data_IF_182249626898
#
_entry.id   IF_182249626898
#
_cell.length_a   1.000
_cell.length_b   1.000
_cell.length_c   1.000
_cell.angle_alpha   90.00
_cell.angle_beta   90.00
_cell.angle_gamma   90.00
#
_symmetry.space_group_name_H-M   'P 1'
#
loop_
_entity.id
_entity.type
_entity.pdbx_description
1 polymer ?
#
# COMPACT_ATOMS: atom_id res chain seq x y z
N UNK A 1 -4.78 -1.55 36.04
CA UNK A 1 -5.01 -2.17 35.06
C UNK A 1 -5.89 -2.01 34.07
N UNK A 2 -5.92 -1.65 33.05
CA UNK A 2 -7.75 -1.65 31.94
C UNK A 2 -7.59 -2.95 31.18
N UNK A 3 -8.65 -3.51 30.86
CA UNK A 3 -9.01 -4.50 29.79
C UNK A 3 -9.33 -3.45 28.83
N UNK A 4 -8.42 -3.69 27.56
CA UNK A 4 -8.85 -3.54 26.15
C UNK A 4 -9.20 -5.01 25.21
N UNK A 5 -9.98 -4.93 24.67
CA UNK A 5 -10.59 -5.65 23.76
C UNK A 5 -9.89 -6.88 23.52
N UNK A 6 -8.74 -6.53 22.77
CA UNK A 6 -7.66 -7.86 22.75
C UNK A 6 -6.20 -8.05 23.86
N UNK A 7 -6.48 -7.33 24.65
CA UNK A 7 -4.91 -7.27 25.57
C UNK A 7 -5.30 -6.60 27.33
N UNK A 8 -3.94 -6.10 27.66
CA UNK A 8 -3.81 -5.53 28.65
C UNK A 8 -3.09 -4.50 29.01
N UNK A 9 -3.26 -3.49 29.24
CA UNK A 9 -2.27 -2.18 29.92
C UNK A 9 -1.67 -2.61 30.94
N UNK A 10 -0.26 -2.45 31.25
CA UNK A 10 0.54 -2.51 32.34
C UNK A 10 1.00 -1.09 32.86
N UNK A 11 1.29 -0.40 33.64
CA UNK A 11 2.09 1.12 33.82
C UNK A 11 3.65 0.33 34.81
N UNK A 12 4.28 0.22 34.44
CA UNK A 12 5.72 -0.31 35.11
C UNK A 12 6.53 0.56 35.27
N UNK A 13 7.06 0.83 37.09
CA UNK A 13 7.93 2.34 37.19
C UNK A 13 7.52 1.85 39.01
N UNK A 14 8.99 2.69 39.27
CA UNK A 14 8.93 2.74 40.80
C UNK A 14 8.17 3.92 41.62
N UNK A 15 7.98 5.00 40.80
CA UNK A 15 7.55 6.19 41.50
C UNK A 15 6.37 7.15 40.02
N UNK A 16 5.13 7.95 40.72
CA UNK A 16 4.40 8.46 39.78
C UNK A 16 4.88 9.33 39.06
N UNK A 17 5.73 9.35 37.84
CA UNK A 17 5.87 10.47 36.90
C UNK A 17 6.96 8.91 36.29
N UNK A 18 7.54 8.28 37.03
CA UNK A 18 8.10 7.38 36.06
C UNK A 18 8.03 6.08 35.70
N UNK A 19 6.70 5.96 35.39
CA UNK A 19 5.99 4.75 34.62
C UNK A 19 6.00 4.79 33.46
N UNK A 20 6.37 3.58 32.95
CA UNK A 20 6.28 3.23 31.67
C UNK A 20 5.28 1.92 31.47
N UNK A 21 4.42 2.86 30.01
CA UNK A 21 2.96 1.74 29.74
C UNK A 21 3.50 0.79 28.75
N UNK A 22 3.25 -0.34 29.17
CA UNK A 22 3.46 -1.56 28.70
C UNK A 22 2.00 -2.02 28.07
N UNK A 23 1.78 -2.55 26.90
CA UNK A 23 0.48 -2.73 26.29
C UNK A 23 1.13 -4.78 26.21
N UNK A 24 0.34 -5.78 26.70
CA UNK A 24 0.59 -7.11 26.27
C UNK A 24 -0.81 -7.01 25.48
N UNK A 25 -0.14 -7.16 24.23
CA UNK A 25 -1.84 -7.01 22.65
C UNK A 25 -1.69 -9.16 21.96
N UNK A 26 -2.94 -8.91 21.60
CA UNK A 26 -2.97 -10.71 20.62
C UNK A 26 -2.36 -9.66 18.99
N UNK A 27 -1.67 -10.19 18.77
CA UNK A 27 -0.81 -9.29 17.11
C UNK A 27 -0.71 -10.61 16.09
N UNK A 28 -1.47 -10.27 14.42
CA UNK A 28 -1.02 -10.91 13.47
C UNK A 28 0.64 -11.39 13.44
N UNK A 29 0.45 -12.30 12.57
CA UNK A 29 1.88 -12.89 12.62
C UNK A 29 2.81 -11.76 11.82
N UNK A 30 4.02 -12.04 12.12
CA UNK A 30 5.01 -10.93 11.75
C UNK A 30 5.30 -11.57 10.27
N UNK A 31 5.69 -10.46 9.48
CA UNK A 31 6.11 -10.83 7.99
C UNK A 31 7.86 -11.66 8.26
N UNK A 32 8.29 -10.66 8.91
CA UNK A 32 9.95 -11.51 9.15
C UNK A 32 10.13 -11.93 10.58
N UNK A 33 11.33 -12.49 11.08
CA UNK A 33 11.52 -13.21 11.76
C UNK A 33 12.01 -12.12 12.94
N UNK A 34 11.05 -12.23 14.07
CA UNK A 34 11.81 -11.22 15.37
C UNK A 34 13.24 -10.89 15.35
N UNK A 35 13.80 -9.80 15.09
CA UNK A 35 15.41 -9.66 15.91
C UNK A 35 15.18 -9.60 16.92
N UNK A 36 16.63 -10.02 17.72
CA UNK A 36 17.20 -10.07 19.32
C UNK A 36 18.12 -9.37 19.48
N UNK A 37 18.16 -8.13 19.83
CA UNK A 37 19.09 -7.44 20.60
C UNK A 37 18.91 -7.29 22.60
N UNK A 38 20.05 -7.65 22.22
CA UNK A 38 20.26 -7.67 23.81
C UNK A 38 19.37 -8.69 24.46
N UNK A 39 19.21 -9.52 23.75
CA UNK A 39 18.04 -11.18 24.25
C UNK A 39 17.00 -10.39 24.18
N UNK A 40 16.42 -9.31 23.66
CA UNK A 40 15.09 -8.73 24.04
C UNK A 40 14.85 -9.06 22.55
N UNK A 41 13.34 -10.29 21.72
CA UNK A 41 13.04 -10.13 20.51
C UNK A 41 12.53 -8.71 20.24
N UNK A 42 12.46 -8.18 18.89
CA UNK A 42 12.11 -7.03 18.57
C UNK A 42 11.42 -7.65 17.24
N UNK A 43 10.40 -6.64 17.01
CA UNK A 43 9.76 -6.62 15.74
C UNK A 43 10.74 -5.92 14.80
N UNK A 44 11.07 -6.24 13.31
CA UNK A 44 11.53 -5.61 12.40
C UNK A 44 11.10 -4.20 11.92
N UNK A 45 11.87 -3.70 10.93
CA UNK A 45 10.84 -2.46 10.67
C UNK A 45 9.93 -2.54 9.74
N UNK A 46 10.17 -3.44 8.91
CA UNK A 46 9.14 -3.72 7.90
C UNK A 46 7.90 -4.16 8.63
N UNK A 47 7.43 -4.40 9.98
CA UNK A 47 6.67 -5.32 10.57
C UNK A 47 6.65 -3.44 11.49
N UNK A 48 7.18 -3.00 12.05
CA UNK A 48 6.83 -1.39 12.43
C UNK A 48 6.28 -0.88 11.55
N UNK A 49 6.73 -0.39 10.29
CA UNK A 49 6.15 0.33 8.94
C UNK A 49 4.89 -0.19 8.84
N UNK A 50 4.42 -1.51 8.72
CA UNK A 50 3.16 -2.30 8.69
C UNK A 50 2.06 -1.74 9.61
N UNK A 51 2.70 -2.36 10.99
CA UNK A 51 2.01 -1.58 12.11
C UNK A 51 1.38 -0.25 12.18
N UNK A 52 1.97 0.90 11.57
CA UNK A 52 2.18 2.20 11.41
C UNK A 52 1.48 2.65 10.91
N UNK A 53 1.20 1.49 9.63
CA UNK A 53 0.20 2.31 8.36
C UNK A 53 -1.51 1.69 8.65
N UNK A 54 -1.14 0.45 9.47
CA UNK A 54 -2.61 0.11 9.81
C UNK A 54 -3.35 1.02 10.80
N UNK A 55 -2.15 1.72 11.93
CA UNK A 55 -3.01 2.79 13.18
C UNK A 55 -3.34 3.91 12.02
N UNK A 56 -2.56 4.60 11.08
CA UNK A 56 -2.70 5.84 10.47
C UNK A 56 -4.20 5.13 9.33
N UNK A 57 -4.42 4.39 9.03
CA UNK A 57 -5.64 3.78 8.13
C UNK A 57 -6.45 4.10 9.14
N UNK A 58 -6.08 3.91 10.34
CA UNK A 58 -7.70 4.19 11.63
C UNK A 58 -7.87 5.69 12.46
N UNK A 59 -7.29 6.24 11.60
CA UNK A 59 -6.93 7.73 11.54
C UNK A 59 -5.87 8.12 12.92
N UNK A 60 -4.63 7.69 12.20
CA UNK A 60 -3.86 7.84 13.63
C UNK A 60 -3.48 9.23 14.26
N UNK A 61 -2.61 8.81 15.31
CA UNK A 61 -1.99 10.44 16.12
C UNK A 61 -0.71 10.56 15.47
N UNK A 62 -0.32 11.98 15.62
CA UNK A 62 0.51 12.94 15.28
C UNK A 62 1.81 12.17 15.23
N UNK A 63 2.34 11.31 16.63
CA UNK A 63 3.35 10.44 16.30
C UNK A 63 3.58 9.60 15.66
N UNK A 64 2.21 8.96 15.15
CA UNK A 64 1.76 7.57 13.94
C UNK A 64 2.65 8.32 12.65
N UNK A 65 2.22 9.33 12.34
CA UNK A 65 2.84 9.94 11.39
C UNK A 65 4.19 10.63 11.29
N UNK A 66 4.76 10.85 12.49
CA UNK A 66 6.21 11.03 12.32
C UNK A 66 6.98 9.93 12.28
N UNK A 67 6.50 8.63 12.92
CA UNK A 67 7.06 7.72 12.42
C UNK A 67 7.03 6.95 11.10
N UNK A 68 5.79 6.77 10.25
CA UNK A 68 5.91 6.88 9.30
C UNK A 68 6.82 7.76 8.51
N UNK A 69 6.70 8.90 8.45
CA UNK A 69 8.01 10.03 8.26
C UNK A 69 9.33 9.53 8.34
N UNK A 70 9.65 8.86 9.06
CA UNK A 70 10.57 8.31 9.33
C UNK A 70 11.41 7.56 8.88
N UNK A 71 10.38 6.45 8.31
CA UNK A 71 10.26 5.23 7.91
C UNK A 71 10.35 5.24 6.59
N UNK A 72 9.87 6.71 6.07
CA UNK A 72 10.10 7.10 4.60
C UNK A 72 11.49 7.03 4.44
N UNK A 73 12.27 7.42 5.32
CA UNK A 73 13.75 7.39 4.79
C UNK A 73 14.23 6.09 4.49
N UNK A 74 14.02 5.16 4.72
CA UNK A 74 14.63 3.56 4.50
C UNK A 74 13.37 2.57 3.76
N UNK A 75 12.06 2.70 3.55
CA UNK A 75 11.08 2.66 2.38
C UNK A 75 10.78 3.44 1.98
N UNK A 76 10.34 2.80 0.31
CA UNK A 76 9.08 3.91 -0.38
C UNK A 76 7.51 3.33 0.46
N UNK A 77 6.74 4.35 -0.09
CA UNK A 77 5.22 4.50 0.29
C UNK A 77 4.72 3.02 0.13
N UNK A 78 5.26 2.42 -1.48
CA UNK A 78 4.76 1.62 -2.10
C UNK A 78 5.04 0.49 -1.27
N UNK A 79 6.43 0.19 -0.48
CA UNK A 79 6.87 -0.60 -0.64
C UNK A 79 6.16 -1.05 0.87
N UNK A 80 5.74 0.01 1.90
CA UNK A 80 5.32 0.27 3.29
C UNK A 80 3.73 -0.71 3.27
N UNK A 81 3.01 0.18 2.09
CA UNK A 81 1.76 -0.78 1.70
C UNK A 81 1.67 -2.02 1.30
N UNK A 82 2.47 -2.75 0.86
CA UNK A 82 3.63 -4.44 0.42
C UNK A 82 3.11 -4.60 2.02
N UNK A 83 4.37 -4.45 2.61
CA UNK A 83 4.40 -4.65 4.27
C UNK A 83 2.33 -4.77 5.24
N UNK A 84 2.13 -3.59 4.84
CA UNK A 84 0.76 -3.70 4.94
C UNK A 84 -0.51 -5.14 4.26
N UNK A 85 -0.26 -5.25 3.26
CA UNK A 85 -0.69 -5.98 2.73
C UNK A 85 -0.54 -7.79 3.26
N UNK A 86 0.61 -7.95 3.40
CA UNK A 86 0.94 -9.10 3.68
C UNK A 86 0.98 -9.17 4.92
N UNK A 87 0.96 -8.23 6.44
CA UNK A 87 0.66 -8.54 7.40
C UNK A 87 -1.11 -8.73 7.90
N UNK A 88 -1.99 -7.84 7.10
CA UNK A 88 -3.41 -7.00 7.24
C UNK A 88 -3.66 -7.98 6.28
N UNK A 89 -4.11 -8.87 5.43
CA UNK A 89 -4.32 -9.13 4.31
C UNK A 89 -5.69 -8.88 4.12
N UNK A 90 -6.70 -9.26 5.40
CA UNK A 90 -7.87 -9.07 5.36
C UNK A 90 -8.60 -7.42 5.07
N UNK A 91 -7.60 -6.65 5.64
CA UNK A 91 -7.66 -5.71 6.44
C UNK A 91 -7.31 -4.88 5.29
N UNK A 92 -6.56 -5.11 4.12
CA UNK A 92 -5.84 -4.05 3.36
C UNK A 92 -6.71 -3.69 2.44
N UNK A 93 -7.12 -2.10 2.36
CA UNK A 93 -7.74 -1.11 1.28
C UNK A 93 -6.28 -0.21 1.14
N UNK A 94 -6.20 -0.51 -0.18
CA UNK A 94 -5.14 1.42 -0.56
C UNK A 94 -5.80 2.10 -0.87
N UNK A 95 -6.77 2.26 -1.20
CA UNK A 95 -7.66 3.34 -1.26
C UNK A 95 -7.85 4.32 0.01
N UNK A 96 -8.33 3.33 1.10
CA UNK A 96 -8.62 3.55 2.73
C UNK A 96 -7.63 4.21 3.24
N UNK A 97 -6.14 3.72 3.07
CA UNK A 97 -4.74 3.68 3.16
C UNK A 97 -4.60 5.07 3.07
N UNK A 98 -4.34 5.17 1.72
CA UNK A 98 -3.97 6.25 1.11
C UNK A 98 -4.62 7.75 0.81
N UNK A 99 -5.53 7.63 1.60
CA UNK A 99 -6.86 8.82 1.62
C UNK A 99 -6.49 8.99 3.22
N UNK A 100 -6.41 8.02 4.29
CA UNK A 100 -6.22 8.22 5.52
C UNK A 100 -4.39 8.86 6.21
N UNK A 101 -3.45 8.36 4.95
CA UNK A 101 -1.80 8.67 5.35
C UNK A 101 -2.26 10.20 5.08
N UNK A 102 -3.21 10.89 4.32
CA UNK A 102 -2.85 12.40 4.10
C UNK A 102 -3.90 13.04 4.83
N UNK A 103 -4.57 12.31 5.86
CA UNK A 103 -5.78 13.11 6.60
C UNK A 103 -5.41 13.11 8.02
N UNK A 104 -4.80 14.44 8.22
CA UNK A 104 -4.36 14.62 9.47
C UNK A 104 -5.46 15.46 10.10
N UNK A 105 -6.62 15.26 10.53
CA UNK A 105 -7.61 15.97 10.82
C UNK A 105 -7.68 15.42 12.61
N UNK A 106 -7.62 14.75 12.42
CA UNK A 106 -7.03 13.92 13.89
C UNK A 106 -5.57 14.23 14.88
N UNK A 107 -4.82 14.35 13.98
CA UNK A 107 -3.14 14.53 14.38
C UNK A 107 -3.19 16.38 14.63
N UNK A 108 -3.79 16.99 14.03
CA UNK A 108 -3.59 18.05 13.91
C UNK A 108 -3.86 18.93 15.14
N UNK A 109 -4.99 18.63 16.02
CA UNK A 109 -5.10 19.26 17.18
C UNK A 109 -4.22 18.78 18.19
N UNK A 110 -3.17 17.88 18.01
CA UNK A 110 -2.56 16.95 19.30
C UNK A 110 -1.21 18.08 19.32
N UNK A 111 -0.63 17.83 20.82
CA UNK A 111 0.92 18.33 20.40
C UNK A 111 2.15 17.80 19.81
N UNK A 112 3.13 18.17 19.50
CA UNK A 112 4.06 17.98 18.85
C UNK A 112 4.63 16.31 19.90
N UNK A 113 5.36 15.56 19.45
CA UNK A 113 5.83 14.47 20.08
C UNK A 113 7.21 15.06 20.33
N UNK A 114 7.81 14.79 21.35
CA UNK A 114 9.43 15.00 21.73
C UNK A 114 10.19 13.76 20.91
N UNK A 115 10.77 15.05 19.78
CA UNK A 115 11.67 14.30 18.91
C UNK A 115 12.91 14.90 18.72
N UNK A 116 14.20 13.98 18.26
CA UNK A 116 15.09 14.41 18.69
C UNK A 116 15.97 15.09 17.09
N UNK A 117 14.85 15.25 15.87
CA UNK A 117 15.56 14.81 14.42
C UNK A 117 15.73 16.72 13.82
N UNK A 118 14.96 17.39 14.57
CA UNK A 118 14.16 18.87 14.33
C UNK A 118 14.00 19.22 13.54
N UNK A 119 12.72 18.37 12.60
CA UNK A 119 11.42 18.80 11.39
C UNK A 119 10.47 19.20 12.70
N UNK A 120 9.51 19.87 11.94
CA UNK A 120 8.90 20.28 12.28
C UNK A 120 7.18 19.86 11.29
N UNK A 121 6.31 19.62 12.59
CA UNK A 121 4.72 18.76 11.93
C UNK A 121 4.48 19.54 10.31
N UNK A 122 4.46 20.62 10.21
CA UNK A 122 3.97 21.40 8.76
C UNK A 122 5.30 20.75 7.72
N UNK A 123 6.04 19.89 7.56
CA UNK A 123 6.98 19.85 6.86
C UNK A 123 6.81 18.15 6.43
N UNK A 124 6.44 17.71 7.64
CA UNK A 124 6.49 15.90 7.38
C UNK A 124 5.29 16.21 6.66
N UNK A 125 3.75 16.93 7.16
CA UNK A 125 2.69 16.59 6.28
C UNK A 125 2.56 17.15 4.64
N UNK A 126 3.67 17.89 4.15
CA UNK A 126 4.61 18.21 2.91
C UNK A 126 4.75 16.96 2.63
N UNK A 127 5.72 16.41 2.75
CA UNK A 127 6.28 15.50 2.48
C UNK A 127 5.38 14.00 2.53
N UNK A 128 4.72 13.68 3.24
CA UNK A 128 3.75 12.67 3.26
C UNK A 128 2.89 12.79 2.02
N UNK A 129 2.41 13.83 2.05
CA UNK A 129 1.55 14.19 0.79
C UNK A 129 2.26 13.93 -0.48
N UNK A 130 3.56 14.49 -0.52
CA UNK A 130 4.19 14.49 -2.22
C UNK A 130 4.60 12.99 -2.64
N UNK A 131 4.36 12.02 -0.99
CA UNK A 131 4.77 10.66 -1.04
C UNK A 131 3.41 10.19 -2.01
N UNK A 132 2.46 10.36 -1.35
CA UNK A 132 0.74 9.82 -1.83
C UNK A 132 0.56 10.22 -2.67
N UNK A 133 1.21 11.57 -3.24
CA UNK A 133 1.02 12.03 -4.85
C UNK A 133 1.86 11.19 -5.72
N UNK A 134 2.62 11.11 -5.55
CA UNK A 134 3.93 10.18 -6.33
C UNK A 134 3.47 9.02 -6.40
N UNK A 135 2.89 8.11 -5.78
CA UNK A 135 2.54 6.78 -5.34
C UNK A 135 1.39 6.68 -6.21
N UNK A 136 0.28 7.59 -6.72
CA UNK A 136 -1.15 7.86 -7.10
C UNK A 136 -0.51 7.85 -8.96
N UNK A 137 0.36 8.89 -8.98
CA UNK A 137 1.11 9.31 -10.24
C UNK A 137 1.58 7.66 -10.91
N UNK A 138 2.52 6.82 -10.09
CA UNK A 138 2.99 5.64 -10.52
C UNK A 138 1.69 4.67 -11.03
N UNK A 139 1.08 4.68 -10.09
CA UNK A 139 -0.08 3.41 -10.28
C UNK A 139 -1.05 4.02 -11.38
N UNK A 140 -1.25 5.27 -12.01
CA UNK A 140 -1.86 5.45 -13.45
C UNK A 140 -1.22 5.24 -14.32
N UNK A 141 0.05 5.53 -14.26
CA UNK A 141 0.81 5.18 -15.15
C UNK A 141 0.97 3.55 -15.96
N UNK A 142 1.47 3.16 -14.49
CA UNK A 142 0.74 1.02 -14.85
C UNK A 142 -0.21 1.02 -15.49
N UNK A 143 -1.19 1.23 -15.12
CA UNK A 143 -2.37 1.02 -15.47
C UNK A 143 -2.46 1.91 -17.07
N UNK A 144 -1.83 3.01 -17.24
CA UNK A 144 -1.89 3.49 -18.66
C UNK A 144 -1.29 2.57 -19.28
N UNK A 145 0.11 1.82 -19.29
CA UNK A 145 0.83 0.81 -20.08
C UNK A 145 0.35 -0.13 -20.36
N UNK A 146 -0.45 -0.78 -19.06
CA UNK A 146 -1.33 -2.29 -19.25
C UNK A 146 -2.27 -2.21 -19.87
N UNK A 147 -3.10 -1.04 -20.27
CA UNK A 147 -4.28 -1.15 -20.92
C UNK A 147 -3.79 -1.16 -23.12
N UNK A 148 -2.44 -0.23 -23.20
CA UNK A 148 -1.45 -0.16 -23.83
C UNK A 148 -1.18 -1.68 -24.83
N UNK A 149 -0.51 -2.60 -23.72
CA UNK A 149 -0.19 -3.85 -24.31
C UNK A 149 -1.38 -4.74 -24.41
N UNK A 150 -2.87 -4.54 -24.15
CA UNK A 150 -3.64 -5.14 -24.24
C UNK A 150 -4.63 -4.88 -25.65
N UNK A 151 -4.51 -3.75 -26.34
CA UNK A 151 -4.72 -3.63 -27.50
C UNK A 151 -4.25 -4.87 -28.30
N UNK A 152 -5.83 -5.17 -29.05
CA UNK A 152 -5.45 -6.49 -29.37
C UNK A 152 -4.95 -6.58 -31.13
N UNK A 153 -3.69 -6.64 -31.31
CA UNK A 153 -3.41 -6.98 -33.05
C UNK A 153 -4.69 -6.56 -33.94
N UNK A 154 -4.62 -5.94 -34.62
CA UNK A 154 -5.44 -6.34 -35.83
C UNK A 154 -5.45 -7.42 -36.51
N UNK A 155 -6.18 -8.52 -36.06
CA UNK A 155 -6.35 -9.42 -36.67
C UNK A 155 -6.28 -9.68 -38.22
N UNK A 156 -5.43 -10.29 -38.82
CA UNK A 156 -5.53 -10.47 -40.24
C UNK A 156 -6.78 -10.72 -40.47
N UNK A 157 -7.36 -9.91 -40.88
CA UNK A 157 -8.93 -10.27 -41.61
C UNK A 157 -8.56 -10.86 -42.69
N UNK A 158 -9.09 -12.34 -42.88
CA UNK A 158 -8.71 -13.48 -43.98
C UNK A 158 -9.65 -12.46 -45.28
N UNK A 159 -8.84 -11.87 -46.43
CA UNK A 159 -9.42 -11.16 -47.65
C UNK A 159 -10.60 -12.18 -47.77
N UNK A 160 -11.27 -11.88 -47.42
CA UNK A 160 -12.76 -12.40 -48.11
C UNK A 160 -12.97 -11.91 -49.53
N UNK A 161 -12.84 -10.89 -49.97
CA UNK A 161 -12.65 -10.58 -51.06
C UNK A 161 -11.85 -11.77 -52.27
N UNK A 162 -10.72 -12.20 -51.75
CA UNK A 162 -9.97 -12.97 -52.84
C UNK A 162 -10.55 -14.80 -52.31
N UNK A 163 -11.14 -14.52 -51.48
CA UNK A 163 -12.25 -15.74 -51.20
C UNK A 163 -13.51 -15.45 -52.04
N UNK A 164 -13.98 -14.71 -52.45
CA UNK A 164 -15.24 -14.44 -53.24
C UNK A 164 -14.48 -14.75 -54.90
N UNK A 165 -13.65 -13.97 -55.20
CA UNK A 165 -13.13 -13.87 -56.15
C UNK A 165 -13.01 -15.27 -56.57
N UNK A 166 -11.88 -15.47 -56.41
CA UNK A 166 -11.74 -17.61 -56.21
C UNK A 166 -13.22 -18.42 -56.37
N UNK A 167 -13.94 -18.36 -56.21
CA UNK A 167 -15.29 -19.05 -56.04
C UNK A 167 -16.37 -18.18 -57.32
N UNK A 168 -16.08 -17.42 -57.67
CA UNK A 168 -16.25 -16.62 -58.81
C UNK A 168 -16.00 -17.77 -60.51
N UNK A 169 -14.80 -17.47 -60.29
CA UNK A 169 -13.85 -18.31 -61.44
C UNK A 169 -14.09 -19.66 -61.46
N UNK A 170 -14.82 -20.27 -60.42
CA UNK A 170 -14.71 -22.06 -60.59
C UNK A 170 -16.79 -21.84 -61.03
N UNK A 171 -17.29 -20.82 -60.67
CA UNK A 171 -18.78 -21.30 -61.00
C UNK A 171 -18.58 -20.96 -62.60
N UNK A 172 -17.55 -19.96 -63.25
CA UNK A 172 -17.81 -20.12 -64.92
C UNK A 172 -17.15 -20.63 -65.54
N UNK A 173 -16.59 -21.99 -64.77
CA UNK A 173 -15.69 -23.35 -65.46
C UNK A 173 -16.25 -24.40 -65.20
N UNK A 174 -17.50 -24.49 -64.58
CA UNK A 174 -18.79 -25.49 -64.49
C UNK A 174 -19.91 -25.06 -65.42
N UNK A 175 -19.84 -23.79 -66.15
CA UNK A 175 -21.11 -23.35 -67.35
C UNK A 175 -20.80 -23.73 -68.52
N UNK A 176 -19.19 -24.38 -68.73
CA UNK A 176 -19.06 -24.21 -70.00
C UNK A 176 -19.15 -25.79 -71.08
N UNK A 177 -19.52 -26.53 -70.57
CA UNK A 177 -19.26 -28.13 -70.71
C UNK A 177 -20.44 -28.79 -70.28
N UNK A 178 -21.20 -28.05 -71.48
CA UNK A 178 -22.61 -29.36 -72.09
C UNK A 178 -22.73 -28.34 -73.54
N UNK A 179 -22.19 -29.24 -74.71
CA UNK A 179 -22.76 -29.59 -76.04
C UNK A 179 -22.16 -31.44 -76.68
#
# INVERSE_FOLDING_TARGET
TSIVSFGRSYYVGQSAGEYVKVDLMYTDPFIERAEVIDGIRMAGTKDIAAMKMNVVAQGGRKKDFWDLHMLLGEYSLAEMFGFHARRYEWEHDEEVLLNNFTDFSKADPQSDPDYLLGKQWKDIKVDLKNEAKNLRLMSRQDVATSVVVQQPRPRDIPDVAAKLAKRAETSQKKGRGIR
#
